data_IF_689575981503
#
_entry.id   IF_689575981503
#
_cell.length_a   1.000
_cell.length_b   1.000
_cell.length_c   1.000
_cell.angle_alpha   90.00
_cell.angle_beta   90.00
_cell.angle_gamma   90.00
#
_symmetry.space_group_name_H-M   'P 1'
#
loop_
_entity.id
_entity.type
_entity.pdbx_description
1 polymer ?
#
# COMPACT_ATOMS: atom_id res chain seq x y z
N UNK A 1 3.39 16.63 4.69
CA UNK A 1 1.96 16.13 4.35
C UNK A 1 1.61 15.21 4.76
N UNK A 2 0.32 15.11 4.89
CA UNK A 2 -1.03 14.03 5.60
C UNK A 2 -1.71 13.00 4.38
N UNK A 3 -0.95 11.73 4.54
CA UNK A 3 -1.52 11.30 3.83
C UNK A 3 -3.14 10.39 3.95
N UNK A 4 -4.34 10.42 4.02
CA UNK A 4 -5.60 9.84 4.23
C UNK A 4 -5.50 7.97 3.73
N UNK A 5 -5.18 7.20 4.73
CA UNK A 5 -5.29 5.52 4.37
C UNK A 5 -6.81 5.33 4.80
N UNK A 6 -7.29 4.05 3.86
CA UNK A 6 -7.87 2.96 4.24
C UNK A 6 -7.35 2.15 3.65
N UNK A 7 -7.87 0.54 4.85
CA UNK A 7 -7.48 -0.54 4.15
C UNK A 7 -8.79 -1.44 4.70
N UNK A 8 -8.43 -2.81 3.83
CA UNK A 8 -9.38 -3.41 4.22
C UNK A 8 -8.93 -4.27 5.56
N UNK A 9 -10.05 -5.24 6.48
CA UNK A 9 -9.86 -5.95 6.93
C UNK A 9 -9.14 -7.17 6.89
N UNK A 10 -8.33 -7.89 7.84
CA UNK A 10 -7.44 -9.09 7.03
C UNK A 10 -8.61 -10.34 7.87
N UNK A 11 -9.22 -10.00 8.92
CA UNK A 11 -10.16 -11.15 9.87
C UNK A 11 -10.91 -10.54 10.56
N UNK A 12 -11.91 -11.71 11.50
CA UNK A 12 -13.34 -10.64 11.80
C UNK A 12 -13.06 -9.68 12.97
N UNK A 13 -11.42 -10.35 13.46
CA UNK A 13 -10.93 -9.62 14.94
C UNK A 13 -10.01 -8.38 14.69
N UNK A 14 -9.92 -8.18 13.48
CA UNK A 14 -9.09 -6.71 12.34
C UNK A 14 -10.75 -6.03 12.16
N UNK A 15 -11.94 -6.67 11.70
CA UNK A 15 -13.19 -6.00 11.75
C UNK A 15 -14.10 -5.23 13.14
N UNK A 16 -13.72 -6.23 14.20
CA UNK A 16 -13.79 -5.09 15.23
C UNK A 16 -13.32 -3.85 15.51
N UNK A 17 -12.24 -3.43 14.92
CA UNK A 17 -11.60 -2.45 15.38
C UNK A 17 -11.88 -1.19 13.80
N UNK A 18 -12.58 -1.77 13.21
CA UNK A 18 -13.28 -1.08 11.69
C UNK A 18 -13.75 0.42 12.04
N UNK A 19 -13.47 1.15 11.23
CA UNK A 19 -13.04 1.89 10.28
C UNK A 19 -11.31 1.52 10.32
N UNK A 20 -10.52 0.88 9.81
CA UNK A 20 -9.10 0.83 9.45
C UNK A 20 -8.55 1.58 8.80
N UNK A 21 -8.99 3.21 9.18
CA UNK A 21 -8.93 4.28 8.33
C UNK A 21 -8.15 4.94 9.51
N UNK A 22 -6.61 5.65 8.92
CA UNK A 22 -5.90 6.59 9.29
C UNK A 22 -4.88 7.32 8.86
N UNK A 23 -5.08 8.79 9.59
CA UNK A 23 -3.92 9.90 8.91
C UNK A 23 -2.72 9.47 9.53
N UNK A 24 -1.85 9.23 8.15
CA UNK A 24 -0.10 8.81 8.35
C UNK A 24 0.28 10.51 8.19
N UNK A 25 1.68 10.78 8.78
CA UNK A 25 2.21 12.10 8.62
C UNK A 25 3.45 11.78 7.64
N UNK A 26 4.01 12.30 6.98
CA UNK A 26 4.86 12.07 6.38
C UNK A 26 5.55 13.23 5.89
N UNK A 27 6.81 13.24 5.96
CA UNK A 27 8.06 14.22 5.02
C UNK A 27 7.98 14.34 4.26
N UNK A 28 7.53 15.52 3.49
CA UNK A 28 7.59 16.21 2.27
C UNK A 28 8.46 15.50 1.07
N UNK A 29 9.42 14.90 1.63
CA UNK A 29 10.76 14.35 0.84
C UNK A 29 10.69 12.44 0.58
N UNK A 30 9.47 12.33 1.27
CA UNK A 30 9.01 10.87 1.83
C UNK A 30 9.22 9.88 0.23
N UNK A 31 9.94 8.87 0.45
CA UNK A 31 10.06 8.27 -0.80
C UNK A 31 9.10 7.12 -0.58
N UNK A 32 8.40 6.39 -2.28
CA UNK A 32 6.98 5.88 -1.88
C UNK A 32 7.69 4.42 -1.71
N UNK A 33 9.01 4.20 -1.26
CA UNK A 33 9.91 3.01 -0.94
C UNK A 33 9.28 3.11 0.55
N UNK A 34 10.15 4.25 0.94
CA UNK A 34 10.09 4.79 2.72
C UNK A 34 8.77 4.34 3.06
N UNK A 35 7.72 4.75 2.34
CA UNK A 35 6.30 4.85 2.66
C UNK A 35 6.01 3.25 2.91
N UNK A 36 6.15 2.48 1.74
CA UNK A 36 5.97 1.10 1.67
C UNK A 36 6.35 0.53 3.32
N UNK A 37 7.72 0.59 3.95
CA UNK A 37 8.10 0.54 4.82
C UNK A 37 7.29 1.21 5.98
N UNK A 38 6.80 2.42 6.19
CA UNK A 38 6.11 2.83 7.21
C UNK A 38 5.11 2.12 7.19
N UNK A 39 4.07 1.44 6.12
CA UNK A 39 2.75 1.02 6.16
C UNK A 39 3.30 -0.51 6.56
N UNK A 40 3.92 -1.20 6.59
CA UNK A 40 4.26 -2.26 6.85
C UNK A 40 4.66 -2.54 8.05
N UNK A 41 4.98 -1.41 8.69
CA UNK A 41 5.78 -1.48 10.16
C UNK A 41 4.77 -1.00 11.53
N UNK A 42 3.89 -0.02 10.51
CA UNK A 42 3.04 0.78 11.48
C UNK A 42 1.27 0.80 11.03
N UNK A 43 1.14 -0.02 10.02
CA UNK A 43 -0.76 0.05 9.84
C UNK A 43 -0.86 -0.90 9.53
N UNK A 44 -0.06 -1.88 8.41
CA UNK A 44 -0.50 -3.54 8.09
C UNK A 44 -0.48 -4.25 9.70
N UNK A 45 -1.89 -4.84 9.86
CA UNK A 45 -2.02 -6.12 11.06
C UNK A 45 -1.22 -7.22 10.35
N UNK A 46 -0.42 -7.82 12.42
CA UNK A 46 0.44 -8.68 12.02
C UNK A 46 -0.59 -10.30 11.84
N UNK A 47 0.22 -10.86 10.92
CA UNK A 47 -0.69 -12.18 10.48
C UNK A 47 -0.07 -13.31 11.37
N UNK A 48 -0.52 -14.44 11.48
CA UNK A 48 -0.01 -15.60 11.69
C UNK A 48 0.22 -16.63 10.71
N UNK A 49 0.67 -16.21 9.12
CA UNK A 49 0.94 -16.99 8.31
C UNK A 49 1.89 -16.21 7.28
N UNK A 50 2.40 -17.11 6.68
CA UNK A 50 3.82 -17.02 6.04
C UNK A 50 3.91 -15.96 4.75
N UNK A 51 2.33 -15.34 4.47
CA UNK A 51 3.28 -14.06 3.76
C UNK A 51 1.26 -13.30 3.92
N UNK A 52 1.28 -11.94 3.80
CA UNK A 52 0.59 -11.27 3.55
C UNK A 52 0.61 -10.16 2.41
N UNK A 53 0.05 -10.50 1.53
CA UNK A 53 -0.34 -9.72 0.15
C UNK A 53 -0.99 -8.65 0.35
N UNK A 54 -0.66 -7.02 0.04
CA UNK A 54 -1.19 -6.18 -0.01
C UNK A 54 -0.81 -5.37 -1.68
N UNK A 55 -1.94 -4.62 -1.90
CA UNK A 55 -1.94 -4.03 -3.37
C UNK A 55 -2.47 -2.65 -2.51
N UNK A 56 -1.69 -1.35 -2.90
CA UNK A 56 -1.57 0.06 -2.34
C UNK A 56 -2.15 1.11 -3.66
N UNK A 57 -3.47 1.29 -3.31
CA UNK A 57 -4.04 2.23 -4.66
C UNK A 57 -3.94 3.57 -3.90
N UNK A 58 -3.86 4.40 -5.05
CA UNK A 58 -4.26 6.33 -5.12
C UNK A 58 -4.96 5.91 -6.45
N UNK A 59 -6.80 6.45 -6.22
CA UNK A 59 -7.60 6.49 -6.82
C UNK A 59 -7.78 4.83 -7.61
N UNK A 60 -8.06 5.25 -9.03
CA UNK A 60 -7.87 4.11 -10.02
C UNK A 60 -6.30 3.84 -10.32
N UNK A 61 -5.85 3.93 -9.59
CA UNK A 61 -4.00 3.64 -10.04
C UNK A 61 -3.71 2.89 -8.75
N UNK A 62 -2.72 1.67 -9.52
CA UNK A 62 -1.69 0.94 -8.61
C UNK A 62 -0.40 1.21 -8.29
N UNK A 63 -0.18 1.76 -7.21
CA UNK A 63 1.19 2.50 -6.72
C UNK A 63 2.22 0.84 -6.83
N UNK A 64 1.76 0.29 -6.00
CA UNK A 64 2.71 -0.93 -5.16
C UNK A 64 2.11 -1.96 -4.78
N UNK A 65 2.38 -3.29 -5.11
CA UNK A 65 2.12 -4.77 -4.48
C UNK A 65 3.40 -4.98 -3.20
N UNK A 66 3.18 -4.83 -2.20
CA UNK A 66 3.83 -5.83 -1.02
C UNK A 66 3.68 -7.21 -0.49
N UNK A 67 4.39 -7.72 0.41
CA UNK A 67 4.10 -8.60 1.42
C UNK A 67 4.72 -7.87 2.46
N UNK A 68 3.77 -8.18 3.68
CA UNK A 68 4.22 -7.78 4.89
C UNK A 68 4.85 -8.63 5.87
N UNK A 69 5.24 -9.60 5.43
CA UNK A 69 5.73 -10.64 6.29
C UNK A 69 7.28 -10.85 5.53
N UNK A 70 7.14 -10.96 4.77
CA UNK A 70 8.78 -10.87 4.21
C UNK A 70 9.28 -9.96 3.23
N UNK A 71 8.43 -9.30 3.46
CA UNK A 71 8.84 -7.31 3.27
C UNK A 71 9.42 -7.26 2.07
N UNK A 72 8.96 -7.91 1.23
CA UNK A 72 8.67 -8.15 -0.70
C UNK A 72 8.17 -6.79 -0.85
N UNK A 73 8.58 -5.82 -2.04
CA UNK A 73 7.71 -4.95 -2.61
C UNK A 73 8.03 -4.45 -4.02
N UNK A 74 7.51 -4.01 -4.89
CA UNK A 74 7.29 -4.11 -6.44
C UNK A 74 6.31 -2.13 -6.35
N UNK A 75 7.01 -1.36 -6.90
CA UNK A 75 6.47 -0.32 -6.81
C UNK A 75 6.10 -0.20 -8.26
N UNK A 76 5.26 0.07 -9.03
CA UNK A 76 4.86 0.40 -10.13
C UNK A 76 5.06 1.60 -11.04
N UNK A 77 5.19 2.34 -10.31
CA UNK A 77 6.53 3.95 -10.15
C UNK A 77 8.02 3.73 -9.80
N UNK A 78 8.94 4.63 -10.33
CA UNK A 78 10.43 4.77 -9.99
C UNK A 78 10.41 4.41 -8.35
N UNK A 79 10.90 3.48 -7.73
CA UNK A 79 10.90 3.10 -6.54
C UNK A 79 11.62 4.62 -5.52
N UNK A 80 12.29 5.27 -6.48
CA UNK A 80 12.57 6.75 -5.70
C UNK A 80 12.03 7.78 -6.10
N UNK A 81 10.76 7.65 -6.60
CA UNK A 81 9.31 8.81 -6.77
C UNK A 81 9.34 9.21 -5.39
N UNK A 82 8.55 10.56 -5.30
CA UNK A 82 8.44 11.09 -4.05
C UNK A 82 6.85 11.14 -4.28
N UNK A 83 6.51 10.38 -2.85
CA UNK A 83 4.72 10.37 -2.51
C UNK A 83 4.12 11.75 -2.77
N UNK A 84 4.44 13.06 -2.40
CA UNK A 84 4.03 14.11 -3.02
C UNK A 84 3.57 14.31 -4.55
N UNK A 85 4.87 13.72 -5.57
CA UNK A 85 4.53 13.48 -7.04
C UNK A 85 4.12 12.74 -7.53
N UNK A 86 4.02 11.24 -7.05
CA UNK A 86 2.87 10.23 -7.20
C UNK A 86 1.28 10.78 -6.98
N UNK A 87 1.08 11.43 -5.98
CA UNK A 87 -0.22 12.09 -5.88
C UNK A 87 -0.57 13.05 -6.26
N UNK A 88 0.43 13.65 -6.99
CA UNK A 88 0.30 14.92 -7.93
C UNK A 88 0.13 16.49 -7.00
N UNK A 89 1.01 17.02 -5.75
CA UNK A 89 1.08 17.90 -4.67
C UNK A 89 -0.21 18.11 -4.38
N UNK A 90 -1.47 16.91 -4.46
CA UNK A 90 -2.58 16.97 -3.51
C UNK A 90 -2.53 17.28 -1.98
N UNK A 91 -2.96 18.20 -1.10
CA UNK A 91 -3.24 18.39 0.30
C UNK A 91 -3.13 17.37 0.87
N UNK A 92 -4.30 16.79 0.70
CA UNK A 92 -4.57 15.69 1.95
C UNK A 92 -5.09 14.26 0.51
N UNK A 93 -4.13 13.35 0.36
CA UNK A 93 -4.30 12.27 -1.04
C UNK A 93 -5.03 11.17 0.33
N UNK A 94 -5.99 10.56 -0.76
CA UNK A 94 -6.43 9.43 -0.44
C UNK A 94 -6.21 8.20 -1.21
N UNK A 95 -5.62 7.06 -0.17
CA UNK A 95 -4.75 6.00 -0.35
C UNK A 95 -5.71 4.60 0.08
N UNK A 96 -5.53 3.62 -0.60
CA UNK A 96 -6.30 2.63 -0.55
C UNK A 96 -5.78 1.47 -0.19
N UNK A 97 -5.30 0.19 0.56
CA UNK A 97 -4.56 -1.12 0.91
C UNK A 97 -5.95 -1.97 0.69
N UNK A 98 -5.87 -2.96 0.06
CA UNK A 98 -6.14 -4.02 -0.75
C UNK A 98 -5.66 -5.06 -0.28
N UNK A 99 -6.30 -6.02 0.84
CA UNK A 99 -5.80 -7.25 1.05
C UNK A 99 -5.90 -8.48 -0.07
N UNK A 100 -4.84 -9.20 -0.52
CA UNK A 100 -4.47 -10.12 -1.12
C UNK A 100 -4.76 -11.73 -0.77
N UNK A 101 -4.30 -11.76 0.94
CA UNK A 101 -3.83 -12.67 1.49
C UNK A 101 -2.94 -13.53 1.67
N UNK A 102 -2.65 -14.54 1.03
CA UNK A 102 -1.09 -15.57 1.04
C UNK A 102 -1.03 -15.57 0.03
N UNK A 103 -1.66 -14.63 -1.20
CA UNK A 103 -1.31 -14.96 -2.64
C UNK A 103 -0.16 -14.87 -2.90
N UNK A 104 0.51 -15.14 -4.19
CA UNK A 104 2.12 -14.92 -4.46
C UNK A 104 2.06 -13.52 -4.87
N UNK A 105 3.05 -13.05 -4.29
CA UNK A 105 3.27 -11.30 -4.67
C UNK A 105 3.46 -11.37 -6.40
N UNK A 106 4.71 -12.25 -6.93
CA UNK A 106 4.58 -12.27 -8.24
C UNK A 106 3.40 -12.52 -9.06
N UNK A 107 2.31 -13.53 -8.79
CA UNK A 107 1.32 -13.53 -9.11
C UNK A 107 0.64 -12.37 -9.00
N UNK A 108 0.21 -12.05 -7.95
CA UNK A 108 0.02 -10.70 -7.87
C UNK A 108 0.22 -9.35 -8.37
N UNK A 109 1.59 -8.92 -8.69
CA UNK A 109 1.94 -8.05 -9.53
C UNK A 109 1.60 -8.47 -11.04
N UNK A 110 1.97 -9.57 -11.87
CA UNK A 110 1.42 -10.07 -13.08
C UNK A 110 -0.45 -9.72 -13.58
N UNK A 111 -1.00 -9.72 -12.37
CA UNK A 111 -2.17 -9.16 -12.35
C UNK A 111 -2.63 -7.96 -12.67
N UNK A 112 -1.83 -6.99 -12.22
CA UNK A 112 -1.83 -5.72 -12.44
C UNK A 112 0.01 -5.14 -13.44
N UNK A 113 0.61 -6.14 -14.16
CA UNK A 113 0.84 -5.55 -14.94
C UNK A 113 0.33 -4.41 -16.36
N UNK A 114 -0.83 -5.28 -16.50
CA UNK A 114 -1.56 -4.61 -17.91
C UNK A 114 -2.38 -3.30 -17.36
N UNK A 115 -1.89 -2.52 -16.08
CA UNK A 115 -2.50 -1.55 -15.51
C UNK A 115 -1.15 -0.36 -16.53
N UNK A 116 -0.07 -0.94 -16.30
CA UNK A 116 1.05 -0.23 -16.80
C UNK A 116 1.22 0.02 -18.19
N UNK A 117 0.68 -0.72 -18.98
CA UNK A 117 0.75 -0.39 -20.46
C UNK A 117 -0.67 0.59 -20.86
N UNK A 118 -1.58 0.74 -20.23
CA UNK A 118 -2.48 2.05 -20.24
C UNK A 118 -2.03 2.93 -20.35
N UNK A 119 -0.76 3.66 -19.86
CA UNK A 119 -0.57 5.30 -19.79
C UNK A 119 0.67 5.67 -20.68
#
# INVERSE_FOLDING_TARGET
>A
MRVFMERQSVSRQDDMNAPNRRVIEIISNCRIKNFIEILIESYCPKVNNDRATWVLWDNHKVLAVFDSVSKKCKCFQKDEAFVREIVKEKENPEMYLYYRGEDDINVVIDEYKEELLAF
#
